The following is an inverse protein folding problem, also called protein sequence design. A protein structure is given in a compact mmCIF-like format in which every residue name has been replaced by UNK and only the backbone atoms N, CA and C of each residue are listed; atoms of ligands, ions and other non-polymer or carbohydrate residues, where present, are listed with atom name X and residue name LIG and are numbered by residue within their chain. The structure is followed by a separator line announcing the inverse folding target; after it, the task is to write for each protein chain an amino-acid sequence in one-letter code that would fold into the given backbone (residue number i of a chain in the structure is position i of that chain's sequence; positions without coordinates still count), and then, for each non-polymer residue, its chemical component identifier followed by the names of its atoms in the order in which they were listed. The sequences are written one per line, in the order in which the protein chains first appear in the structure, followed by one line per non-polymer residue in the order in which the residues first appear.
data_IF_670849496865
#
_entry.id   IF_670849496865
#
_cell.length_a   1.000
_cell.length_b   1.000
_cell.length_c   1.000
_cell.angle_alpha   90.00
_cell.angle_beta   90.00
_cell.angle_gamma   90.00
#
_symmetry.space_group_name_H-M   'P 1'
#
loop_
_entity.id
_entity.type
_entity.pdbx_description
1 polymer ?
#
# COMPACT_ATOMS: atom_id res chain seq x y z
N UNK A 1 10.64 44.31 19.23
CA UNK A 1 11.31 45.75 19.18
C UNK A 1 9.88 46.55 18.67
N UNK A 2 9.02 47.34 19.11
CA UNK A 2 7.70 48.07 18.58
C UNK A 2 8.37 49.23 18.17
N UNK A 3 7.90 49.79 16.84
CA UNK A 3 8.07 51.20 16.09
C UNK A 3 6.58 51.03 15.51
N UNK A 4 5.87 52.35 15.81
CA UNK A 4 4.86 52.96 15.35
C UNK A 4 5.01 54.49 14.81
N UNK A 5 4.26 55.21 13.84
CA UNK A 5 4.52 56.25 13.49
C UNK A 5 3.00 56.35 13.27
N UNK A 6 2.09 56.95 13.60
CA UNK A 6 1.71 58.68 13.35
C UNK A 6 0.60 59.24 12.33
N UNK A 7 -0.49 59.78 13.22
CA UNK A 7 -1.09 59.67 12.01
C UNK A 7 -1.02 61.54 12.16
N UNK A 8 -2.18 61.52 10.55
CA UNK A 8 -2.03 62.62 10.44
C UNK A 8 -3.48 63.19 9.55
N UNK A 9 -3.93 64.12 10.09
CA UNK A 9 -5.92 64.00 9.80
C UNK A 9 -5.68 65.34 8.44
N UNK A 10 -6.19 65.12 7.23
CA UNK A 10 -7.93 65.85 7.46
C UNK A 10 -8.13 66.31 5.65
N UNK A 11 -9.05 65.58 5.40
CA UNK A 11 -10.64 66.52 5.28
C UNK A 11 -11.32 65.94 4.08
N UNK A 12 -12.82 64.79 4.38
CA UNK A 12 -13.99 65.09 3.95
C UNK A 12 -13.98 64.80 1.99
N UNK A 13 -14.37 63.35 1.63
CA UNK A 13 -16.22 63.45 1.91
C UNK A 13 -16.52 61.88 1.31
N UNK A 14 -17.28 61.55 2.21
CA UNK A 14 -18.51 60.90 1.60
C UNK A 14 -18.17 59.23 1.20
N UNK A 15 -18.04 58.23 2.01
CA UNK A 15 -18.52 57.04 1.09
C UNK A 15 -19.29 56.28 0.31
N UNK A 16 -18.68 55.59 -0.18
CA UNK A 16 -19.47 54.18 -1.01
C UNK A 16 -18.74 53.39 -0.84
N UNK A 17 -19.61 52.19 0.10
CA UNK A 17 -19.36 50.73 -0.08
C UNK A 17 -18.97 49.96 -1.01
N UNK A 18 -17.88 49.55 -1.26
CA UNK A 18 -17.61 48.67 -2.04
C UNK A 18 -17.27 47.88 -0.88
N UNK A 19 -17.77 46.36 -0.78
CA UNK A 19 -17.68 45.47 0.35
C UNK A 19 -16.46 44.85 -0.49
N UNK A 20 -15.76 44.64 -0.03
CA UNK A 20 -14.30 43.43 -0.42
C UNK A 20 -14.77 42.05 0.16
N UNK A 21 -15.51 41.47 -0.83
CA UNK A 21 -15.66 40.04 -0.12
C UNK A 21 -15.17 39.41 -0.25
N UNK A 22 -14.24 38.84 0.66
CA UNK A 22 -13.66 37.52 1.76
C UNK A 22 -13.70 36.59 0.43
N UNK A 23 -12.00 36.96 0.18
CA UNK A 23 -11.49 35.86 -0.70
C UNK A 23 -10.15 35.33 0.32
N UNK A 24 -11.31 34.89 1.73
CA UNK A 24 -10.49 34.02 2.38
C UNK A 24 -10.42 32.44 1.83
N UNK A 25 -10.22 32.15 0.64
CA UNK A 25 -10.00 30.71 0.17
C UNK A 25 -8.98 30.70 1.53
N UNK A 26 -9.40 30.12 2.26
CA UNK A 26 -8.36 29.06 3.03
C UNK A 26 -8.19 27.78 2.45
N UNK A 27 -6.87 27.61 2.46
CA UNK A 27 -6.64 25.97 1.86
C UNK A 27 -7.12 25.15 2.99
N UNK A 28 -7.98 24.88 2.92
CA UNK A 28 -8.34 23.49 3.84
C UNK A 28 -7.65 22.57 2.94
N UNK A 29 -6.40 22.27 3.57
CA UNK A 29 -5.90 20.93 3.25
C UNK A 29 -6.95 19.96 4.19
N UNK A 30 -8.07 19.55 2.91
CA UNK A 30 -8.35 18.32 3.43
C UNK A 30 -7.41 17.20 2.83
N UNK A 31 -6.84 16.78 4.11
CA UNK A 31 -6.59 15.78 4.06
C UNK A 31 -7.19 14.37 4.12
N UNK A 32 -7.51 14.01 3.07
CA UNK A 32 -8.51 12.99 2.31
C UNK A 32 -7.74 12.19 2.50
N UNK A 33 -8.57 10.80 3.83
CA UNK A 33 -8.48 9.97 4.14
C UNK A 33 -8.21 8.63 2.80
N UNK A 34 -8.33 8.81 1.57
CA UNK A 34 -8.04 8.30 0.70
C UNK A 34 -7.01 7.93 0.27
N UNK A 35 -6.18 7.55 1.04
CA UNK A 35 -4.80 7.11 0.70
C UNK A 35 -4.44 5.52 1.51
N UNK A 36 -5.46 5.83 2.70
CA UNK A 36 -5.00 4.69 3.46
C UNK A 36 -5.65 3.61 3.13
N UNK A 37 -4.83 2.33 3.04
CA UNK A 37 -5.67 0.83 2.83
C UNK A 37 -5.38 -0.13 3.73
N UNK A 38 -6.17 -1.22 3.51
CA UNK A 38 -5.87 -2.25 4.61
C UNK A 38 -4.81 -3.17 3.70
N UNK A 39 -3.76 -3.53 4.67
CA UNK A 39 -3.12 -4.51 3.97
C UNK A 39 -2.72 -5.59 5.04
N UNK A 40 -2.10 -6.55 4.53
CA UNK A 40 -1.67 -7.64 5.59
C UNK A 40 -0.56 -7.25 5.98
N UNK A 41 -0.41 -7.53 7.26
CA UNK A 41 0.66 -7.12 8.04
C UNK A 41 1.35 -8.37 8.73
N UNK A 42 0.58 -9.83 8.78
CA UNK A 42 1.27 -10.72 9.37
C UNK A 42 0.21 -11.99 8.87
N UNK A 43 1.03 -13.31 8.24
CA UNK A 43 0.20 -14.51 7.78
C UNK A 43 0.73 -15.77 9.10
N UNK A 44 -0.42 -16.51 9.31
CA UNK A 44 0.52 -17.67 9.84
C UNK A 44 -0.59 -18.58 9.27
N UNK A 45 0.43 -20.08 8.30
CA UNK A 45 -0.24 -20.94 8.00
C UNK A 45 0.01 -21.97 8.79
N UNK A 46 -1.33 -23.02 8.91
CA UNK A 46 -1.64 -24.17 10.03
C UNK A 46 -1.87 -24.83 8.74
N UNK A 47 -0.82 -25.51 8.96
CA UNK A 47 -1.10 -27.13 7.94
C UNK A 47 -1.82 -28.12 8.35
N UNK A 48 -2.76 -28.58 8.28
CA UNK A 48 -3.77 -29.48 8.68
C UNK A 48 -3.76 -30.88 7.86
N UNK A 49 -3.68 -31.16 6.49
CA UNK A 49 -3.15 -31.89 6.14
C UNK A 49 -2.50 -31.97 4.95
N UNK A 50 -2.11 -32.74 4.12
CA UNK A 50 -1.08 -32.44 2.81
C UNK A 50 -2.46 -31.43 1.69
N UNK A 51 -3.54 -31.56 1.61
CA UNK A 51 -4.20 -30.82 0.61
C UNK A 51 -5.18 -29.67 1.67
N UNK A 52 -5.30 -29.61 2.73
CA UNK A 52 -5.78 -28.96 3.25
C UNK A 52 -4.82 -27.74 4.80
N UNK A 53 -5.84 -26.33 4.85
CA UNK A 53 -4.76 -25.60 5.38
C UNK A 53 -5.44 -24.43 6.34
N UNK A 54 -5.42 -23.84 7.60
CA UNK A 54 -5.99 -22.56 7.70
C UNK A 54 -5.11 -21.25 7.60
N UNK A 55 -5.66 -19.98 7.17
CA UNK A 55 -4.84 -19.22 6.92
C UNK A 55 -4.98 -18.43 7.91
N UNK A 56 -4.59 -17.84 8.86
CA UNK A 56 -4.61 -16.77 10.21
C UNK A 56 -3.99 -15.89 9.79
N UNK A 57 -4.68 -14.38 9.35
CA UNK A 57 -3.72 -13.16 8.83
C UNK A 57 -4.34 -11.99 10.02
N UNK A 58 -3.46 -11.11 10.11
CA UNK A 58 -3.83 -9.78 10.71
C UNK A 58 -3.55 -8.33 9.95
N UNK A 59 -3.87 -7.63 10.05
CA UNK A 59 -4.12 -6.90 9.07
C UNK A 59 -3.96 -5.50 9.50
N UNK A 60 -3.05 -4.35 8.79
CA UNK A 60 -2.97 -2.43 9.32
C UNK A 60 -3.51 -2.37 7.85
N UNK A 61 -3.45 -0.73 8.79
CA UNK A 61 -3.87 -0.02 7.82
C UNK A 61 -2.64 1.28 7.12
N UNK A 62 -2.35 1.23 5.81
CA UNK A 62 -1.04 1.24 5.29
C UNK A 62 -0.96 3.01 4.22
N UNK A 63 -0.27 4.00 4.25
CA UNK A 63 -0.81 5.10 3.09
C UNK A 63 -0.34 4.04 1.91
N UNK A 64 -0.99 3.69 0.90
CA UNK A 64 -0.71 3.12 -0.48
C UNK A 64 -0.74 4.49 -1.71
N UNK A 65 -0.93 5.93 -1.38
CA UNK A 65 -1.12 6.36 -2.09
C UNK A 65 -2.75 6.58 -3.04
N UNK A 66 -3.02 7.19 -3.77
CA UNK A 66 -4.57 7.50 -4.16
C UNK A 66 -5.14 6.25 -5.21
N UNK A 67 -4.11 5.07 -5.33
CA UNK A 67 -4.40 4.00 -6.34
C UNK A 67 -5.92 3.09 -5.84
N UNK A 68 -6.10 3.24 -4.40
CA UNK A 68 -7.22 2.36 -4.64
C UNK A 68 -8.74 2.89 -4.59
N UNK A 69 -8.96 4.62 -4.37
CA UNK A 69 -9.38 5.40 -4.64
C UNK A 69 -10.07 5.39 -6.13
N UNK A 70 -8.93 5.41 -7.23
CA UNK A 70 -9.18 5.79 -8.19
C UNK A 70 -10.11 4.53 -8.97
N UNK A 71 -10.24 3.50 -8.49
CA UNK A 71 -10.74 2.00 -8.86
C UNK A 71 -12.25 1.63 -8.21
N UNK A 72 -13.43 2.38 -9.32
CA UNK A 72 -14.49 2.47 -8.76
C UNK A 72 -15.26 0.90 -8.75
N UNK A 73 -15.80 -0.16 -7.24
CA UNK A 73 -16.47 -1.29 -7.80
C UNK A 73 -18.00 -0.72 -8.52
N UNK A 74 -18.52 -1.59 -9.29
CA UNK A 74 -19.59 -1.26 -9.90
C UNK A 74 -20.87 -1.41 -9.19
N UNK A 75 -21.68 -1.41 -9.85
CA UNK A 75 -23.45 -1.15 -8.81
C UNK A 75 -23.52 -2.58 -8.11
N UNK A 76 -24.09 -3.07 -7.39
CA UNK A 76 -24.44 -4.39 -6.78
C UNK A 76 -23.41 -4.97 -6.15
N UNK A 77 -21.92 -4.64 -6.73
CA UNK A 77 -20.83 -5.68 -6.77
C UNK A 77 -20.29 -5.46 -5.13
N UNK A 78 -19.77 -6.63 -4.65
CA UNK A 78 -19.21 -6.75 -3.33
C UNK A 78 -17.67 -6.56 -3.23
N UNK A 79 -17.45 -6.34 -1.79
CA UNK A 79 -16.05 -6.37 -1.64
C UNK A 79 -15.78 -7.77 -1.04
N UNK A 80 -14.59 -8.06 -1.10
CA UNK A 80 -14.18 -8.85 -0.27
C UNK A 80 -12.63 -9.60 -0.16
N UNK A 81 -12.55 -9.74 1.14
CA UNK A 81 -11.24 -10.13 1.34
C UNK A 81 -11.24 -11.60 1.34
N UNK A 82 -10.65 -11.84 0.22
CA UNK A 82 -10.69 -13.68 -0.20
C UNK A 82 -9.57 -14.02 -0.42
N UNK A 83 -8.78 -15.38 -1.04
CA UNK A 83 -7.86 -16.03 -1.46
C UNK A 83 -7.81 -15.98 -2.81
N UNK A 84 -6.97 -16.15 -3.91
CA UNK A 84 -6.93 -16.68 -4.61
C UNK A 84 -6.65 -18.54 -4.65
N UNK A 85 -7.48 -19.11 -5.21
CA UNK A 85 -7.25 -20.49 -5.34
C UNK A 85 -6.73 -20.66 -6.79
N UNK A 86 -5.19 -21.63 -7.07
CA UNK A 86 -5.32 -21.30 -8.31
C UNK A 86 -5.70 -22.83 -8.73
N UNK A 87 -6.26 -22.27 -10.25
CA UNK A 87 -6.72 -23.33 -10.56
C UNK A 87 -5.58 -24.62 -11.42
N UNK A 88 -5.41 -25.64 -10.78
CA UNK A 88 -4.46 -26.70 -10.66
C UNK A 88 -5.03 -28.30 -10.63
N UNK A 89 -4.73 -28.98 -11.91
CA UNK A 89 -4.08 -28.49 -13.23
C UNK A 89 -5.22 -28.19 -14.25
N UNK A 90 -4.99 -27.32 -14.99
CA UNK A 90 -6.21 -26.97 -16.20
C UNK A 90 -7.47 -26.06 -15.80
N UNK A 91 -7.57 -26.02 -14.18
CA UNK A 91 -8.88 -25.51 -14.04
C UNK A 91 -8.10 -23.56 -14.10
N UNK A 92 -9.17 -22.38 -13.72
CA UNK A 92 -9.02 -21.33 -13.88
C UNK A 92 -8.55 -20.77 -12.63
N UNK A 93 -7.96 -19.72 -12.01
CA UNK A 93 -7.70 -19.38 -10.66
C UNK A 93 -9.33 -18.56 -10.19
N UNK A 94 -9.31 -18.97 -9.11
CA UNK A 94 -10.59 -18.61 -8.49
C UNK A 94 -10.73 -18.03 -7.25
N UNK A 95 -11.79 -16.65 -7.24
CA UNK A 95 -11.90 -16.25 -6.09
C UNK A 95 -12.40 -16.72 -4.65
N UNK A 96 -12.20 -17.07 -3.34
CA UNK A 96 -12.85 -17.88 -2.75
C UNK A 96 -12.83 -16.81 -1.12
N UNK A 97 -14.05 -16.15 -1.34
CA UNK A 97 -14.07 -14.88 -0.21
C UNK A 97 -14.07 -15.33 1.53
N UNK A 98 -13.55 -14.69 2.15
CA UNK A 98 -13.84 -15.24 3.71
C UNK A 98 -14.29 -14.66 4.46
N UNK A 99 -14.79 -13.45 4.20
CA UNK A 99 -15.33 -12.25 4.61
C UNK A 99 -15.83 -10.95 3.33
N UNK A 100 -17.06 -10.40 3.52
CA UNK A 100 -17.52 -9.59 2.44
C UNK A 100 -18.51 -8.82 2.93
N UNK A 101 -18.76 -7.72 2.19
CA UNK A 101 -19.70 -6.74 2.43
C UNK A 101 -20.40 -5.66 0.93
N UNK A 102 -21.79 -5.50 0.70
CA UNK A 102 -21.68 -5.13 -0.69
C UNK A 102 -21.09 -3.31 -0.96
N UNK A 103 -20.21 -3.49 -2.07
CA UNK A 103 -19.30 -2.38 -2.27
C UNK A 103 -20.17 -0.75 -2.45
N UNK A 104 -21.89 -1.02 -2.07
CA UNK A 104 -22.27 0.00 -2.31
C UNK A 104 -21.54 1.62 -3.28
N UNK A 105 -21.48 1.57 -4.38
CA UNK A 105 -20.88 2.08 -5.35
C UNK A 105 -19.95 2.73 -5.11
N UNK A 106 -18.56 2.52 -3.98
CA UNK A 106 -17.62 3.36 -3.40
C UNK A 106 -15.97 2.69 -4.17
N UNK A 107 -15.24 3.58 -4.01
CA UNK A 107 -13.83 3.04 -4.51
C UNK A 107 -13.37 1.92 -3.49
N UNK A 108 -12.87 0.77 -4.15
CA UNK A 108 -12.39 -0.21 -3.42
C UNK A 108 -11.34 -0.01 -1.96
N UNK A 109 -10.90 1.50 -2.11
CA UNK A 109 -10.53 1.67 -0.82
C UNK A 109 -11.26 1.94 -0.08
N UNK A 110 -12.20 2.89 -0.07
CA UNK A 110 -13.28 3.13 0.66
C UNK A 110 -14.05 1.96 1.19
N UNK A 111 -14.58 0.72 -0.18
CA UNK A 111 -15.16 -0.38 0.68
C UNK A 111 -14.10 -1.41 1.03
N UNK A 112 -13.15 -1.55 1.13
CA UNK A 112 -12.08 -2.12 1.97
C UNK A 112 -12.01 -1.58 3.52
N UNK A 113 -11.68 -0.67 3.35
CA UNK A 113 -11.40 0.14 4.45
C UNK A 113 -12.51 -0.14 5.94
N UNK A 114 -14.07 0.05 4.99
CA UNK A 114 -15.49 -0.21 5.58
C UNK A 114 -15.38 -2.01 6.12
N UNK A 115 -14.70 -2.70 5.19
CA UNK A 115 -14.81 -4.48 5.49
C UNK A 115 -14.05 -4.60 6.62
N UNK A 116 -12.84 -4.06 6.75
CA UNK A 116 -11.78 -4.19 7.70
C UNK A 116 -12.07 -3.41 9.00
N UNK A 117 -12.52 -2.45 9.09
CA UNK A 117 -13.32 -1.78 10.35
C UNK A 117 -14.24 -2.77 11.02
N UNK A 118 -15.53 -3.42 10.38
CA UNK A 118 -16.18 -4.11 10.70
C UNK A 118 -16.19 -5.83 11.25
N UNK A 119 -15.23 -6.25 9.91
CA UNK A 119 -14.87 -7.76 10.36
C UNK A 119 -13.47 -8.18 10.36
N UNK A 120 -12.31 -6.83 9.78
CA UNK A 120 -11.12 -7.33 9.38
C UNK A 120 -10.20 -6.93 10.35
N UNK A 121 -10.22 -6.40 11.49
CA UNK A 121 -9.36 -5.58 12.58
C UNK A 121 -8.62 -6.31 13.59
N UNK A 122 -9.49 -7.67 13.85
CA UNK A 122 -9.09 -8.84 14.47
C UNK A 122 -8.25 -9.85 13.41
N UNK A 123 -7.86 -11.07 13.99
CA UNK A 123 -7.98 -11.93 13.26
C UNK A 123 -8.61 -12.77 12.55
N UNK A 124 -8.37 -12.49 11.39
CA UNK A 124 -9.73 -13.36 9.82
C UNK A 124 -8.63 -14.32 9.60
N UNK A 125 -9.45 -15.51 9.76
CA UNK A 125 -9.28 -16.87 9.22
C UNK A 125 -9.90 -17.33 7.55
N UNK A 126 -9.16 -17.96 6.86
CA UNK A 126 -9.83 -18.71 5.72
C UNK A 126 -9.26 -19.62 5.61
N UNK A 127 -9.87 -20.69 5.28
CA UNK A 127 -9.66 -22.26 4.91
C UNK A 127 -9.51 -22.51 3.76
N UNK A 128 -8.41 -23.35 3.85
CA UNK A 128 -7.62 -23.80 2.27
C UNK A 128 -8.38 -24.98 2.38
N UNK A 129 -8.80 -25.72 0.94
CA UNK A 129 -9.15 -26.92 0.93
C UNK A 129 -8.84 -27.31 -0.68
N UNK A 130 -7.59 -28.18 -1.33
CA UNK A 130 -7.21 -28.33 -2.46
C UNK A 130 -6.08 -29.25 -2.45
N UNK A 131 -5.58 -29.61 -3.77
CA UNK A 131 -4.59 -30.28 -4.02
C UNK A 131 -3.22 -30.58 -3.01
N UNK A 132 -2.82 -29.17 -2.60
CA UNK A 132 -1.70 -28.87 -1.82
C UNK A 132 -1.55 -27.68 -1.22
N UNK A 133 -0.82 -27.22 -0.33
CA UNK A 133 -1.24 -25.51 0.55
C UNK A 133 0.12 -24.87 -0.01
N UNK A 134 0.07 -24.41 -0.94
CA UNK A 134 0.83 -23.24 -1.68
C UNK A 134 0.44 -22.81 -2.88
N UNK A 135 0.85 -21.58 -3.39
CA UNK A 135 1.34 -20.79 -4.32
C UNK A 135 -0.05 -19.51 -4.29
N UNK A 136 -1.29 -20.19 -3.15
CA UNK A 136 -2.25 -18.94 -3.44
C UNK A 136 -1.79 -17.98 -2.57
N UNK A 137 -2.62 -16.62 -2.54
CA UNK A 137 -2.29 -15.31 -2.18
C UNK A 137 -3.98 -14.82 -1.71
N UNK A 138 -3.65 -13.77 -0.56
CA UNK A 138 -4.98 -13.17 -0.47
C UNK A 138 -5.15 -11.54 -0.42
N UNK A 139 -5.99 -11.25 -0.97
CA UNK A 139 -6.17 -9.93 -0.78
C UNK A 139 -8.01 -8.82 -0.69
N UNK A 140 -7.94 -7.86 -0.66
CA UNK A 140 -8.84 -7.30 -1.25
C UNK A 140 -9.90 -7.11 -2.49
N UNK A 141 -10.59 -7.68 -2.90
CA UNK A 141 -11.01 -7.70 -4.03
C UNK A 141 -12.56 -7.68 -4.28
N UNK A 142 -12.98 -6.93 -5.60
CA UNK A 142 -14.54 -6.83 -6.16
C UNK A 142 -14.55 -7.56 -6.61
N UNK A 143 -16.06 -8.46 -6.21
CA UNK A 143 -16.87 -9.38 -7.74
C UNK A 143 -18.29 -9.33 -7.13
N UNK A 144 -18.79 -9.49 -8.58
CA UNK A 144 -19.78 -9.25 -9.05
C UNK A 144 -21.36 -10.01 -7.70
N UNK A 145 -20.72 -11.12 -7.45
CA UNK A 145 -21.19 -11.98 -6.36
C UNK A 145 -20.34 -12.62 -5.29
N UNK A 146 -20.64 -13.33 -4.70
CA UNK A 146 -20.17 -14.16 -3.61
C UNK A 146 -20.96 -15.81 -3.86
N UNK A 147 -21.95 -15.73 -4.62
CA UNK A 147 -22.43 -17.01 -4.25
C UNK A 147 -21.74 -18.32 -5.57
N UNK A 148 -21.07 -17.92 -6.70
CA UNK A 148 -20.41 -18.41 -7.52
C UNK A 148 -18.61 -18.24 -7.04
N UNK A 149 -18.32 -19.37 -7.84
CA UNK A 149 -16.64 -18.96 -7.93
C UNK A 149 -16.42 -17.98 -9.06
N UNK A 150 -15.64 -17.26 -9.15
CA UNK A 150 -15.28 -15.82 -10.06
C UNK A 150 -14.05 -16.26 -9.98
N UNK A 151 -13.85 -16.10 -11.70
CA UNK A 151 -12.57 -15.89 -12.03
C UNK A 151 -11.50 -14.86 -11.19
N UNK A 152 -9.93 -15.28 -10.23
CA UNK A 152 -9.47 -14.21 -10.15
C UNK A 152 -9.31 -13.07 -11.13
N UNK A 153 -9.05 -13.60 -12.68
CA UNK A 153 -8.91 -12.35 -13.77
C UNK A 153 -10.15 -11.47 -14.11
N UNK A 154 -11.30 -12.10 -13.18
CA UNK A 154 -12.47 -11.52 -13.42
C UNK A 154 -12.71 -10.37 -12.46
N UNK A 155 -12.01 -10.31 -11.68
CA UNK A 155 -12.25 -9.53 -9.94
C UNK A 155 -11.54 -8.30 -10.23
N UNK A 156 -11.69 -7.36 -9.68
CA UNK A 156 -11.42 -5.72 -9.64
C UNK A 156 -10.68 -5.93 -8.43
N UNK A 157 -9.43 -5.57 -8.83
CA UNK A 157 -7.99 -5.60 -7.61
C UNK A 157 -7.24 -4.29 -8.02
N UNK A 158 -6.65 -3.49 -6.93
CA UNK A 158 -5.70 -2.16 -7.31
C UNK A 158 -4.27 -3.68 -7.19
N UNK A 159 -3.07 -2.78 -8.23
CA UNK A 159 -1.94 -3.20 -8.34
C UNK A 159 -1.60 -3.47 -6.82
N UNK A 160 -0.91 -4.63 -6.69
CA UNK A 160 0.04 -5.12 -5.46
C UNK A 160 -1.38 -5.95 -4.34
N UNK A 161 -2.10 -5.82 -5.06
CA UNK A 161 -3.67 -7.00 -4.59
C UNK A 161 -2.93 -8.75 -4.87
N UNK A 162 -2.78 -9.20 -3.72
CA UNK A 162 -2.28 -10.61 -4.09
C UNK A 162 -1.16 -11.01 -3.38
N UNK A 163 -1.25 -10.77 -1.95
CA UNK A 163 -0.51 -11.34 -0.89
C UNK A 163 -0.15 -12.92 -0.93
N UNK A 164 0.94 -13.61 -1.40
CA UNK A 164 0.99 -14.36 -1.59
C UNK A 164 1.16 -15.53 -0.19
N UNK A 165 0.59 -16.63 0.39
CA UNK A 165 0.79 -17.27 1.65
C UNK A 165 1.89 -18.14 1.51
N UNK A 166 2.66 -18.15 2.65
CA UNK A 166 3.95 -18.83 2.50
C UNK A 166 3.36 -20.47 3.13
N UNK A 167 4.32 -21.54 2.25
CA UNK A 167 3.99 -23.07 3.03
C UNK A 167 4.33 -22.79 4.02
N UNK A 168 3.41 -23.24 4.85
CA UNK A 168 3.86 -23.99 6.54
C UNK A 168 4.81 -22.77 7.83
N UNK A 169 5.88 -23.54 7.39
CA UNK A 169 7.27 -23.26 7.96
C UNK A 169 7.96 -22.59 7.82
N UNK A 170 8.01 -22.39 6.40
CA UNK A 170 8.75 -20.91 5.71
C UNK A 170 8.31 -19.73 5.81
N UNK A 171 8.80 -18.98 6.86
CA UNK A 171 8.23 -17.77 7.09
C UNK A 171 9.31 -17.03 7.24
N UNK A 172 9.31 -15.44 6.31
CA UNK A 172 10.02 -14.32 6.54
C UNK A 172 9.41 -13.49 7.62
N UNK A 173 9.43 -12.68 8.74
CA UNK A 173 9.14 -11.78 9.37
C UNK A 173 10.09 -10.63 9.09
N UNK A 174 9.21 -9.45 9.16
CA UNK A 174 9.55 -8.33 8.26
C UNK A 174 10.15 -7.75 9.99
N UNK A 175 11.49 -7.60 10.28
CA UNK A 175 11.55 -6.54 11.35
C UNK A 175 11.25 -5.46 11.54
N UNK A 176 11.51 -4.86 10.30
CA UNK A 176 11.74 -3.34 10.24
C UNK A 176 10.22 -2.96 9.23
N UNK A 177 9.22 -2.95 9.72
CA UNK A 177 8.15 -2.41 9.16
C UNK A 177 7.95 -1.29 8.49
N UNK A 178 8.62 -0.12 9.04
CA UNK A 178 8.73 0.87 8.64
C UNK A 178 10.14 1.73 7.93
N UNK A 179 10.24 2.43 6.89
CA UNK A 179 11.63 2.88 6.31
C UNK A 179 11.44 4.25 5.90
N UNK A 180 11.84 5.19 6.65
CA UNK A 180 11.57 6.77 6.46
C UNK A 180 13.21 7.03 5.73
N UNK A 181 13.26 7.74 4.35
CA UNK A 181 13.97 8.05 3.83
C UNK A 181 14.43 9.35 3.75
N UNK A 182 15.22 9.92 4.85
CA UNK A 182 15.84 11.14 4.86
C UNK A 182 16.53 11.98 4.21
N UNK A 183 16.59 12.84 3.03
CA UNK A 183 16.80 13.17 2.11
C UNK A 183 18.14 14.87 2.50
N UNK A 184 17.09 15.24 3.83
CA UNK A 184 17.75 16.21 4.63
C UNK A 184 17.57 17.70 3.59
N UNK A 185 18.51 18.67 4.38
CA UNK A 185 18.01 20.01 3.44
C UNK A 185 19.73 19.89 2.27
N UNK A 186 18.86 20.17 1.30
CA UNK A 186 20.36 19.40 0.12
C UNK A 186 19.45 20.77 -0.55
N UNK A 187 20.45 20.90 -2.03
CA UNK A 187 20.74 22.04 -2.73
C UNK A 187 20.18 21.66 -3.89
N UNK A 188 19.47 22.87 -4.93
CA UNK A 188 18.55 21.88 -5.66
C UNK A 188 20.11 21.38 -6.95
N UNK A 189 21.41 21.79 -6.75
CA UNK A 189 22.78 21.13 -7.66
C UNK A 189 23.24 19.64 -7.09
N UNK A 190 22.58 19.66 -5.74
CA UNK A 190 23.04 18.19 -5.23
C UNK A 190 21.83 17.46 -5.34
N UNK A 191 20.21 17.75 -5.60
CA UNK A 191 19.36 16.89 -5.62
C UNK A 191 19.20 15.86 -6.51
N UNK A 192 20.39 16.11 -7.48
CA UNK A 192 20.06 14.76 -8.77
C UNK A 192 21.19 14.21 -8.27
N UNK A 193 20.63 12.71 -8.42
CA UNK A 193 21.40 11.06 -7.59
C UNK A 193 21.78 11.34 -6.26
N UNK A 194 20.82 12.19 -5.46
CA UNK A 194 20.98 12.52 -4.07
C UNK A 194 20.43 10.99 -3.12
N UNK A 195 21.32 10.04 -2.54
CA UNK A 195 20.99 9.17 -2.21
C UNK A 195 21.00 8.86 -0.62
N UNK A 196 19.97 8.31 -0.15
CA UNK A 196 19.33 7.70 0.88
C UNK A 196 19.63 6.50 1.40
N UNK A 197 20.10 6.01 2.75
CA UNK A 197 19.94 4.72 2.54
C UNK A 197 19.37 4.06 3.93
N UNK A 198 18.58 3.08 3.97
CA UNK A 198 18.03 2.40 4.65
C UNK A 198 18.00 1.26 5.34
N UNK A 199 18.10 0.34 6.07
CA UNK A 199 17.91 -0.86 6.42
C UNK A 199 16.70 -1.73 6.55
N UNK A 200 16.60 -2.69 5.76
CA UNK A 200 15.43 -3.84 6.19
C UNK A 200 15.81 -4.97 6.78
N UNK A 201 15.75 -5.31 7.44
CA UNK A 201 15.57 -6.65 8.82
C UNK A 201 14.18 -7.53 8.64
N UNK A 202 15.27 -8.53 8.01
CA UNK A 202 13.82 -9.74 7.71
C UNK A 202 14.38 -11.10 8.20
N UNK A 203 13.80 -11.63 9.03
CA UNK A 203 13.89 -13.00 9.65
C UNK A 203 13.53 -14.10 9.47
N UNK A 204 13.88 -14.77 8.53
CA UNK A 204 13.62 -16.57 7.99
C UNK A 204 13.55 -17.74 8.59
N UNK A 205 12.57 -18.13 8.94
CA UNK A 205 12.56 -19.73 9.98
C UNK A 205 13.64 -20.73 8.63
N UNK A 206 13.36 -20.45 7.59
CA UNK A 206 14.24 -21.45 6.14
C UNK A 206 14.86 -20.41 5.70
N UNK A 207 15.90 -20.80 4.70
CA UNK A 207 16.07 -20.38 3.49
C UNK A 207 15.10 -20.26 2.68
N UNK A 208 15.11 -19.28 1.95
CA UNK A 208 14.03 -18.90 0.77
C UNK A 208 14.09 -17.77 -0.28
N UNK A 209 13.69 -17.40 -1.76
CA UNK A 209 13.78 -16.80 -1.91
C UNK A 209 12.28 -15.69 -2.00
N UNK A 210 12.85 -14.22 -1.95
CA UNK A 210 11.63 -13.60 -2.18
C UNK A 210 12.03 -12.39 -3.28
N UNK A 211 10.90 -11.88 -3.74
CA UNK A 211 11.03 -10.86 -4.02
C UNK A 211 10.66 -9.45 -3.34
N UNK A 212 11.24 -8.53 -3.99
CA UNK A 212 10.92 -6.83 -3.18
C UNK A 212 10.44 -5.80 -4.36
N UNK A 213 9.46 -5.47 -4.09
CA UNK A 213 8.98 -4.22 -5.29
C UNK A 213 7.76 -3.16 -4.81
N UNK A 214 8.07 -1.92 -5.15
CA UNK A 214 6.57 -1.00 -4.75
C UNK A 214 5.41 -1.25 -5.99
N UNK A 215 4.32 -1.04 -5.88
CA UNK A 215 3.04 -0.87 -6.65
C UNK A 215 3.14 0.14 -6.46
N UNK A 216 2.20 0.05 -8.11
CA UNK A 216 1.80 1.24 -8.60
C UNK A 216 2.41 2.16 -9.15
N UNK A 217 3.78 1.76 -10.04
CA UNK A 217 4.86 2.13 -10.36
C UNK A 217 6.06 1.54 -11.40
N UNK A 218 6.75 1.73 -12.31
CA UNK A 218 7.74 0.69 -12.61
C UNK A 218 8.38 0.72 -11.62
N UNK A 219 8.51 -0.99 -10.52
CA UNK A 219 9.00 -1.61 -10.06
C UNK A 219 10.05 -1.05 -8.71
N UNK A 220 10.42 0.02 -8.99
CA UNK A 220 11.37 0.45 -8.04
C UNK A 220 11.25 2.21 -7.63
N UNK A 221 9.69 3.00 -8.63
CA UNK A 221 9.97 4.26 -8.34
C UNK A 221 8.87 4.77 -7.18
N UNK A 222 8.87 6.09 -6.91
CA UNK A 222 7.70 6.70 -6.70
C UNK A 222 7.63 8.38 -6.87
N UNK A 223 6.85 9.16 -7.03
CA UNK A 223 6.75 10.43 -7.35
C UNK A 223 6.70 11.44 -6.29
N UNK A 224 7.75 12.67 -6.30
CA UNK A 224 7.89 13.37 -5.03
C UNK A 224 7.51 14.87 -6.02
N UNK A 225 6.76 15.28 -6.04
CA UNK A 225 6.18 16.28 -6.43
C UNK A 225 6.21 16.04 -8.39
N UNK A 226 7.18 16.92 -8.75
CA UNK A 226 7.09 16.71 -10.25
C UNK A 226 8.72 15.89 -10.60
N UNK A 227 9.40 15.56 -9.77
CA UNK A 227 10.22 14.95 -9.73
C UNK A 227 10.29 13.33 -9.04
N UNK A 228 11.13 12.34 -9.16
CA UNK A 228 11.18 10.93 -8.74
C UNK A 228 12.21 10.60 -7.53
N UNK A 229 11.70 9.86 -6.46
CA UNK A 229 12.55 8.40 -5.95
C UNK A 229 12.76 7.43 -6.63
N UNK A 230 13.92 6.88 -7.03
CA UNK A 230 14.07 5.57 -7.45
C UNK A 230 15.40 4.51 -6.24
N UNK A 231 14.52 3.50 -6.22
CA UNK A 231 14.60 2.39 -4.92
C UNK A 231 15.54 1.16 -5.86
N UNK A 232 16.36 1.16 -5.22
CA UNK A 232 17.40 -0.18 -5.04
C UNK A 232 18.00 -0.77 -3.79
N UNK A 233 18.41 -1.87 -3.92
CA UNK A 233 19.30 -2.74 -3.17
C UNK A 233 20.46 -3.50 -2.77
N UNK A 234 20.70 -3.35 -1.81
CA UNK A 234 22.13 -4.24 -1.69
C UNK A 234 22.21 -5.67 -2.18
N UNK A 235 21.15 -6.18 -2.32
CA UNK A 235 20.87 -7.66 -2.99
C UNK A 235 20.59 -7.96 -4.38
N UNK A 236 20.52 -6.87 -5.29
CA UNK A 236 20.18 -6.72 -6.20
C UNK A 236 19.16 -5.65 -6.58
N UNK A 237 18.72 -5.72 -7.57
CA UNK A 237 17.38 -5.12 -8.18
C UNK A 237 16.05 -5.30 -7.90
N UNK A 238 15.25 -3.68 -7.20
CA UNK A 238 13.40 -4.23 -7.15
C UNK A 238 12.90 -4.81 -8.06
N UNK A 239 12.07 -6.18 -7.88
CA UNK A 239 11.41 -6.83 -9.03
C UNK A 239 12.18 -8.25 -9.45
N UNK A 240 12.96 -8.23 -8.58
CA UNK A 240 13.92 -9.19 -8.81
C UNK A 240 14.15 -10.66 -8.00
N UNK A 241 14.23 -11.93 -8.15
CA UNK A 241 14.15 -12.72 -7.02
C UNK A 241 15.42 -12.76 -6.33
N UNK A 242 15.32 -13.16 -4.97
CA UNK A 242 16.57 -12.59 -3.94
C UNK A 242 16.59 -14.05 -3.58
N UNK A 243 17.45 -14.21 -2.58
CA UNK A 243 17.88 -15.62 -1.97
C UNK A 243 18.20 -15.53 -0.63
N UNK A 244 18.05 -15.76 0.80
CA UNK A 244 18.02 -15.39 1.84
C UNK A 244 17.98 -16.57 3.00
N UNK A 245 19.00 -16.40 3.60
CA UNK A 245 19.20 -17.52 4.75
C UNK A 245 18.06 -17.41 5.40
N UNK A 246 18.61 -18.59 6.26
CA UNK A 246 17.53 -19.12 7.21
C UNK A 246 18.35 -18.13 8.30
N UNK A 247 17.67 -17.58 9.65
CA UNK A 247 18.02 -16.50 10.58
C UNK A 247 17.66 -15.00 9.49
N UNK A 248 18.59 -14.15 10.21
CA UNK A 248 18.12 -12.35 10.15
C UNK A 248 19.25 -12.17 8.78
N UNK A 249 18.37 -11.56 8.15
CA UNK A 249 19.21 -11.01 6.63
C UNK A 249 18.89 -9.00 7.18
N UNK A 250 19.84 -8.64 6.50
CA UNK A 250 19.60 -6.80 6.56
C UNK A 250 19.81 -6.86 5.37
N UNK A 251 19.07 -6.28 4.53
CA UNK A 251 18.68 -5.68 2.86
C UNK A 251 18.84 -4.31 2.65
N UNK A 252 19.96 -3.75 2.85
CA UNK A 252 20.02 -2.30 2.40
C UNK A 252 19.51 -1.74 1.36
N UNK A 253 18.52 -0.80 1.81
CA UNK A 253 17.60 -0.29 0.49
C UNK A 253 17.98 1.47 0.40
N UNK A 254 18.06 1.91 -0.85
CA UNK A 254 18.42 2.88 -1.31
C UNK A 254 17.39 3.69 -1.94
N UNK A 255 17.36 5.04 -1.52
CA UNK A 255 16.28 5.94 -2.78
C UNK A 255 17.52 6.65 -3.13
N UNK A 256 17.02 7.49 -4.41
CA UNK A 256 17.62 8.20 -5.43
C UNK A 256 16.92 9.78 -5.78
N UNK A 257 17.57 10.31 -5.33
CA UNK A 257 16.45 11.04 -6.07
C UNK A 257 16.49 11.87 -8.11
N UNK A 258 15.75 12.10 -8.11
CA UNK A 258 15.89 12.76 -9.95
C UNK A 258 14.81 13.68 -9.80
N UNK A 259 15.11 14.75 -10.39
CA UNK A 259 14.35 16.05 -11.20
C UNK A 259 13.15 16.76 -10.03
N UNK A 260 13.72 16.24 -8.62
CA UNK A 260 12.92 17.20 -7.85
C UNK A 260 13.23 18.91 -7.75
N UNK A 261 12.23 19.63 -7.60
CA UNK A 261 12.02 20.92 -7.36
C UNK A 261 12.92 21.43 -6.71
N UNK A 262 12.89 23.24 -6.08
CA UNK A 262 12.82 23.60 -4.91
C UNK A 262 11.59 23.76 -4.52
N UNK A 263 11.52 23.41 -3.00
CA UNK A 263 10.77 22.82 -2.19
C UNK A 263 10.92 21.57 -0.71
N UNK A 264 9.84 22.04 0.04
CA UNK A 264 9.89 20.49 1.08
C UNK A 264 8.40 19.79 0.29
N UNK A 265 9.45 18.07 -0.22
CA UNK A 265 8.22 17.22 -0.82
C UNK A 265 8.53 16.25 0.35
N UNK A 266 7.70 15.42 0.82
CA UNK A 266 7.23 13.80 1.02
C UNK A 266 6.50 13.18 0.29
N UNK A 267 6.74 11.99 0.11
CA UNK A 267 5.71 10.71 -0.31
C UNK A 267 6.08 9.60 0.52
N UNK A 268 5.07 8.44 0.07
CA UNK A 268 4.69 7.05 1.06
C UNK A 268 4.41 6.37 -0.02
N UNK A 269 5.03 5.20 -0.03
CA UNK A 269 4.43 3.85 -0.94
C UNK A 269 4.41 2.27 -0.06
N UNK A 270 4.10 1.64 -0.31
CA UNK A 270 4.38 0.28 0.36
C UNK A 270 4.90 -0.60 -0.22
N UNK A 271 5.95 -1.03 0.14
CA UNK A 271 7.07 -1.76 -0.35
C UNK A 271 6.66 -3.53 0.00
N UNK A 272 6.20 -4.37 -1.04
CA UNK A 272 5.91 -5.81 -1.08
C UNK A 272 7.21 -6.61 -0.75
N UNK A 273 6.99 -7.58 -0.07
CA UNK A 273 8.17 -8.60 0.11
C UNK A 273 7.26 -10.27 -0.20
N UNK A 274 7.30 -10.78 -0.96
CA UNK A 274 6.43 -11.88 -1.52
C UNK A 274 7.77 -13.09 -1.76
N UNK A 275 7.51 -14.11 -1.36
CA UNK A 275 8.20 -15.36 -1.46
C UNK A 275 8.18 -15.63 -2.91
N UNK A 276 8.81 -16.54 -3.92
CA UNK A 276 8.56 -16.75 -5.11
C UNK A 276 9.27 -18.02 -5.13
#
# INVERSE_FOLDING_TARGET
MFVLFKKEKSNRITIRLMIYAISLTGFISFHAWGEFYPVIVSIKTRIESATTATYFFQQGVANIGPISEQIMLPEGWYIALAHRHDGFPGGEDIVVPAVYMQGKKRSIGEAARDLYNQQGSGITKIYHSGKGNGGECIGYVGVENISTPHKWMEAISPVGTCMYVPSGDEWCKIETPELVFDHGVISLRESEGHKATKRLAINCTAGTTLRLYIPGGINSLLFAGKGTSTFSTSQGQLGKPMQLPAGRSNIDITSELHGVGIGKWSTSGVMIVEPV
#
